data_IF_816221553360
#
_entry.id   IF_816221553360
#
_cell.length_a   1.000
_cell.length_b   1.000
_cell.length_c   1.000
_cell.angle_alpha   90.00
_cell.angle_beta   90.00
_cell.angle_gamma   90.00
#
_symmetry.space_group_name_H-M   'P 1'
#
loop_
_entity.id
_entity.type
_entity.pdbx_description
1 polymer ?
#
# COMPACT_ATOMS: atom_id res chain seq x y z
N UNK A 1 -132.29 -26.58 -74.44
CA UNK A 1 -131.77 -26.19 -73.23
C UNK A 1 -130.79 -25.17 -73.39
N UNK A 2 -131.19 -23.79 -73.35
CA UNK A 2 -130.11 -22.91 -73.10
C UNK A 2 -128.59 -23.31 -72.53
N UNK A 3 -127.43 -22.67 -73.18
CA UNK A 3 -126.15 -22.74 -72.21
C UNK A 3 -125.94 -21.77 -71.79
N UNK A 4 -125.73 -22.28 -70.11
CA UNK A 4 -125.88 -21.18 -69.24
C UNK A 4 -124.35 -20.79 -69.56
N UNK A 5 -124.06 -19.43 -69.99
CA UNK A 5 -122.69 -18.51 -70.30
C UNK A 5 -122.36 -18.76 -69.25
N UNK A 6 -120.90 -19.15 -68.59
CA UNK A 6 -120.75 -18.90 -67.42
C UNK A 6 -119.73 -17.71 -67.60
N UNK A 7 -119.96 -16.51 -67.26
CA UNK A 7 -119.17 -15.36 -67.07
C UNK A 7 -118.14 -15.79 -65.57
N UNK A 8 -116.80 -16.40 -66.51
CA UNK A 8 -116.27 -16.45 -65.45
C UNK A 8 -115.67 -14.90 -65.06
N UNK A 9 -115.96 -14.77 -64.24
CA UNK A 9 -115.68 -13.12 -63.55
C UNK A 9 -113.97 -13.54 -63.33
N UNK A 10 -113.48 -12.84 -63.92
CA UNK A 10 -111.60 -12.72 -63.88
C UNK A 10 -111.20 -12.48 -62.05
N UNK A 11 -111.04 -13.60 -61.60
CA UNK A 11 -110.23 -13.91 -60.60
C UNK A 11 -109.29 -13.46 -60.48
N UNK A 12 -108.34 -12.95 -59.25
CA UNK A 12 -107.07 -12.30 -59.30
C UNK A 12 -106.18 -13.97 -59.18
N UNK A 13 -105.14 -13.58 -59.79
CA UNK A 13 -104.07 -14.85 -59.32
C UNK A 13 -102.96 -14.19 -59.30
N UNK A 14 -102.07 -15.00 -58.24
CA UNK A 14 -101.10 -14.51 -58.17
C UNK A 14 -99.84 -14.97 -58.91
N UNK A 15 -99.05 -15.02 -59.41
CA UNK A 15 -97.94 -15.37 -60.14
C UNK A 15 -96.35 -15.35 -59.08
N UNK A 16 -95.96 -16.28 -59.27
CA UNK A 16 -94.25 -15.96 -58.61
C UNK A 16 -93.36 -14.76 -59.25
N UNK A 17 -93.89 -13.60 -58.51
CA UNK A 17 -93.00 -12.10 -58.68
C UNK A 17 -92.72 -11.64 -57.50
N UNK A 18 -91.46 -10.82 -57.64
CA UNK A 18 -91.53 -10.24 -56.41
C UNK A 18 -92.31 -8.94 -55.73
N UNK A 19 -92.77 -9.23 -54.64
CA UNK A 19 -93.81 -8.29 -54.62
C UNK A 19 -93.12 -6.87 -54.16
N UNK A 20 -91.56 -6.62 -54.86
CA UNK A 20 -91.04 -4.54 -54.63
C UNK A 20 -90.66 -4.68 -56.15
N UNK A 21 -91.12 -3.38 -56.86
CA UNK A 21 -90.52 -2.78 -57.37
C UNK A 21 -89.68 -1.45 -57.43
N UNK A 22 -88.92 -1.54 -58.14
CA UNK A 22 -87.59 -0.10 -58.02
C UNK A 22 -87.49 0.74 -59.22
N UNK A 23 -87.57 1.62 -59.40
CA UNK A 23 -87.34 2.48 -60.85
C UNK A 23 -86.86 3.84 -59.97
N UNK A 24 -85.72 4.50 -60.89
CA UNK A 24 -84.90 5.87 -60.89
C UNK A 24 -85.89 7.01 -61.52
N UNK A 25 -86.66 7.90 -61.15
CA UNK A 25 -87.22 8.89 -61.40
C UNK A 25 -85.98 9.84 -62.55
N UNK A 26 -86.78 9.90 -63.39
CA UNK A 26 -86.05 11.23 -64.43
C UNK A 26 -86.63 12.52 -64.30
N UNK A 27 -87.19 12.96 -63.38
CA UNK A 27 -87.79 14.30 -62.89
C UNK A 27 -88.80 14.71 -64.06
N UNK A 28 -89.15 13.84 -65.01
CA UNK A 28 -90.55 13.86 -66.05
C UNK A 28 -91.31 12.71 -65.78
N UNK A 29 -91.06 11.67 -65.45
CA UNK A 29 -92.20 10.29 -65.90
C UNK A 29 -93.08 10.35 -64.30
N UNK A 30 -94.03 10.30 -64.64
CA UNK A 30 -94.99 10.55 -63.47
C UNK A 30 -95.62 9.14 -62.82
N UNK A 31 -95.89 8.44 -64.19
CA UNK A 31 -96.10 6.92 -64.39
C UNK A 31 -95.57 5.96 -63.61
N UNK A 32 -95.53 4.99 -62.53
CA UNK A 32 -94.68 3.90 -62.30
C UNK A 32 -95.02 2.34 -62.20
N UNK A 33 -94.97 1.52 -63.18
CA UNK A 33 -95.32 -0.02 -62.76
C UNK A 33 -95.31 -0.73 -61.72
N UNK A 34 -95.99 -1.77 -61.35
CA UNK A 34 -95.53 -2.84 -60.50
C UNK A 34 -95.94 -3.62 -60.96
N UNK A 35 -95.32 -5.24 -61.32
CA UNK A 35 -95.67 -6.09 -61.92
C UNK A 35 -96.28 -7.00 -61.14
N UNK A 36 -96.48 -6.83 -59.83
CA UNK A 36 -97.57 -7.90 -59.13
C UNK A 36 -98.67 -7.30 -58.83
N UNK A 37 -99.78 -8.40 -58.39
CA UNK A 37 -100.82 -8.00 -57.84
C UNK A 37 -101.69 -7.42 -56.94
N UNK A 38 -102.57 -6.57 -56.61
CA UNK A 38 -102.75 -5.73 -55.45
C UNK A 38 -104.15 -6.25 -55.13
N UNK A 39 -104.93 -6.17 -54.28
CA UNK A 39 -106.31 -6.86 -53.83
C UNK A 39 -107.32 -5.30 -53.75
N UNK A 40 -106.71 -4.35 -52.95
CA UNK A 40 -106.62 -2.99 -53.03
C UNK A 40 -105.80 -1.86 -52.92
N UNK A 41 -106.18 -0.32 -52.87
CA UNK A 41 -105.21 0.60 -53.28
C UNK A 41 -104.39 0.57 -52.26
N UNK A 42 -104.58 0.39 -51.26
CA UNK A 42 -104.06 1.10 -49.65
C UNK A 42 -103.18 -0.55 -49.55
N UNK A 43 -103.19 -1.95 -50.02
CA UNK A 43 -101.90 -2.98 -50.50
C UNK A 43 -100.57 -2.52 -50.92
N UNK A 44 -100.48 -1.52 -51.49
CA UNK A 44 -99.30 -0.72 -51.99
C UNK A 44 -98.80 0.45 -51.06
N UNK A 45 -97.55 0.30 -50.88
CA UNK A 45 -96.55 0.78 -50.02
C UNK A 45 -95.54 1.58 -50.98
N UNK A 46 -95.59 3.60 -51.09
CA UNK A 46 -94.79 3.63 -52.03
C UNK A 46 -93.51 4.71 -51.41
N UNK A 47 -92.52 4.36 -51.64
CA UNK A 47 -91.76 5.06 -51.10
C UNK A 47 -90.86 6.20 -51.81
N UNK A 48 -90.31 7.27 -51.73
CA UNK A 48 -89.68 8.08 -52.47
C UNK A 48 -87.57 8.21 -51.50
N UNK A 49 -87.38 7.40 -52.16
CA UNK A 49 -85.93 7.32 -51.13
C UNK A 49 -86.00 6.05 -49.86
N UNK A 50 -85.85 6.73 -48.63
CA UNK A 50 -85.95 6.48 -47.62
C UNK A 50 -87.88 6.64 -46.96
N UNK A 51 -88.42 7.40 -47.30
CA UNK A 51 -89.03 8.57 -47.27
C UNK A 51 -90.44 7.42 -47.56
N UNK A 52 -91.94 7.25 -46.80
CA UNK A 52 -92.95 6.74 -46.74
C UNK A 52 -93.63 7.92 -47.50
N UNK A 53 -94.31 7.43 -48.79
CA UNK A 53 -95.05 8.73 -48.92
C UNK A 53 -96.52 8.08 -48.92
N UNK A 54 -97.77 9.17 -48.29
CA UNK A 54 -99.12 8.99 -47.85
C UNK A 54 -99.81 9.71 -48.98
N UNK A 55 -99.45 10.49 -49.64
CA UNK A 55 -100.25 11.15 -50.85
C UNK A 55 -99.34 11.96 -51.82
N UNK A 56 -100.18 12.59 -52.56
CA UNK A 56 -99.46 12.68 -53.90
C UNK A 56 -99.31 11.75 -54.90
N UNK A 57 -99.69 10.75 -55.03
CA UNK A 57 -100.31 9.54 -55.97
C UNK A 57 -101.74 9.14 -55.82
N UNK A 58 -101.94 8.66 -57.10
CA UNK A 58 -103.19 7.57 -57.14
C UNK A 58 -102.37 6.44 -57.75
N UNK A 59 -103.11 5.34 -57.42
CA UNK A 59 -102.73 3.79 -57.53
C UNK A 59 -103.74 3.32 -58.95
N UNK A 60 -103.30 2.63 -59.77
CA UNK A 60 -104.41 1.67 -60.53
C UNK A 60 -104.11 0.17 -61.04
N UNK A 61 -104.88 -0.34 -60.69
CA UNK A 61 -104.87 -1.96 -61.09
C UNK A 61 -105.20 -2.72 -59.74
N UNK A 62 -105.93 -2.21 -59.42
CA UNK A 62 -106.30 -3.29 -58.30
C UNK A 62 -107.03 -4.43 -58.66
N UNK A 63 -107.10 -5.33 -57.93
CA UNK A 63 -107.53 -6.56 -58.33
C UNK A 63 -106.79 -7.35 -59.65
N UNK A 64 -106.15 -7.14 -60.85
CA UNK A 64 -105.33 -7.35 -61.40
C UNK A 64 -104.42 -8.09 -61.15
N UNK A 65 -104.21 -9.04 -62.24
CA UNK A 65 -103.47 -10.11 -61.90
C UNK A 65 -101.82 -10.28 -62.70
N UNK A 66 -101.73 -8.99 -63.64
CA UNK A 66 -100.48 -8.34 -64.20
C UNK A 66 -99.75 -6.83 -63.39
N UNK A 67 -100.51 -7.04 -62.53
CA UNK A 67 -100.09 -5.57 -61.29
C UNK A 67 -100.62 -4.26 -62.09
N UNK A 68 -100.37 -2.95 -62.06
CA UNK A 68 -101.09 -1.85 -61.68
C UNK A 68 -99.82 -1.05 -61.93
N UNK A 69 -100.23 0.14 -61.47
CA UNK A 69 -99.37 1.79 -61.77
C UNK A 69 -99.39 2.59 -60.94
N UNK A 70 -98.53 3.11 -60.27
CA UNK A 70 -98.33 4.60 -59.45
C UNK A 70 -98.36 5.62 -60.17
N UNK A 71 -99.18 6.59 -60.13
CA UNK A 71 -99.52 7.88 -60.62
C UNK A 71 -98.92 9.10 -60.18
N UNK A 72 -97.89 9.41 -59.86
CA UNK A 72 -98.05 10.65 -59.09
C UNK A 72 -98.30 12.02 -59.80
N UNK A 73 -98.93 12.85 -58.61
CA UNK A 73 -99.65 13.99 -59.24
C UNK A 73 -98.27 15.11 -59.62
N UNK A 74 -97.19 15.00 -59.05
CA UNK A 74 -95.94 15.93 -59.51
C UNK A 74 -94.75 14.68 -59.94
N UNK A 75 -94.50 14.72 -61.00
CA UNK A 75 -93.61 14.14 -61.49
C UNK A 75 -92.31 14.08 -60.36
N UNK A 76 -91.54 12.90 -59.84
CA UNK A 76 -90.53 13.13 -58.66
C UNK A 76 -89.62 13.26 -59.44
N UNK A 77 -88.45 14.23 -58.30
CA UNK A 77 -87.44 14.70 -59.35
C UNK A 77 -86.34 13.49 -59.85
N UNK A 78 -85.56 13.98 -60.67
CA UNK A 78 -84.83 13.10 -61.19
C UNK A 78 -83.65 12.86 -60.48
N UNK A 79 -83.09 11.30 -59.89
CA UNK A 79 -82.68 10.63 -59.03
C UNK A 79 -82.89 10.21 -58.12
N UNK A 80 -84.61 10.35 -57.75
CA UNK A 80 -84.98 10.13 -56.58
C UNK A 80 -85.71 8.19 -56.80
N UNK A 81 -85.03 7.36 -55.77
CA UNK A 81 -85.66 5.88 -56.12
C UNK A 81 -86.70 6.18 -55.82
N UNK A 82 -88.02 5.55 -56.67
CA UNK A 82 -89.13 5.07 -56.09
C UNK A 82 -89.57 3.29 -56.08
N UNK A 83 -89.58 3.42 -54.96
CA UNK A 83 -90.07 1.21 -54.19
C UNK A 83 -91.31 1.87 -54.19
N UNK A 84 -91.95 0.69 -54.70
CA UNK A 84 -92.91 0.26 -55.02
C UNK A 84 -93.16 -0.96 -54.12
N UNK A 85 -93.96 -1.12 -53.29
CA UNK A 85 -94.03 -2.95 -52.53
C UNK A 85 -95.06 -3.10 -52.28
N UNK A 86 -95.89 -4.49 -52.46
CA UNK A 86 -97.02 -4.80 -51.66
C UNK A 86 -96.68 -5.33 -50.41
N UNK A 87 -98.06 -4.42 -49.51
CA UNK A 87 -98.02 -4.06 -48.14
C UNK A 87 -99.40 -4.31 -47.86
N UNK A 88 -99.96 -5.58 -47.88
CA UNK A 88 -101.35 -6.11 -47.33
C UNK A 88 -101.43 -6.19 -46.17
N UNK A 89 -102.50 -6.50 -45.34
CA UNK A 89 -103.10 -6.14 -43.99
C UNK A 89 -103.04 -7.84 -43.80
N UNK A 90 -101.82 -8.18 -43.01
CA UNK A 90 -101.79 -9.41 -41.92
C UNK A 90 -103.23 -9.76 -41.34
N UNK A 91 -104.31 -9.98 -41.93
CA UNK A 91 -105.93 -10.35 -40.86
C UNK A 91 -106.55 -10.78 -41.50
N UNK A 92 -107.18 -11.87 -41.57
CA UNK A 92 -108.31 -12.32 -41.82
C UNK A 92 -109.41 -12.33 -41.07
N UNK A 93 -110.35 -11.04 -41.27
CA UNK A 93 -111.20 -10.32 -40.36
C UNK A 93 -112.66 -11.55 -40.32
N UNK A 94 -112.94 -12.00 -41.08
CA UNK A 94 -114.09 -12.73 -42.27
C UNK A 94 -114.31 -14.00 -42.08
N UNK A 95 -115.30 -14.95 -41.44
CA UNK A 95 -115.11 -16.52 -41.58
C UNK A 95 -116.28 -16.42 -42.36
N UNK A 96 -115.71 -17.82 -43.44
CA UNK A 96 -117.07 -18.89 -43.81
C UNK A 96 -118.18 -18.82 -43.22
N UNK A 97 -119.17 -18.48 -44.12
CA UNK A 97 -120.42 -18.45 -43.24
C UNK A 97 -120.98 -19.81 -42.88
N UNK A 98 -121.47 -20.21 -42.02
CA UNK A 98 -121.69 -21.76 -41.51
C UNK A 98 -122.73 -22.12 -41.72
N UNK A 99 -123.88 -20.78 -42.50
CA UNK A 99 -125.04 -21.58 -43.25
C UNK A 99 -125.16 -22.21 -44.93
N UNK A 100 -123.75 -22.09 -45.10
CA UNK A 100 -123.50 -22.41 -46.90
C UNK A 100 -122.32 -22.94 -46.66
N UNK A 101 -122.02 -23.38 -47.81
CA UNK A 101 -120.40 -23.78 -48.60
C UNK A 101 -119.95 -22.78 -49.12
N UNK A 102 -118.21 -22.07 -48.32
CA UNK A 102 -117.76 -20.81 -49.29
C UNK A 102 -118.33 -21.53 -50.69
N UNK A 103 -118.40 -20.24 -51.72
CA UNK A 103 -117.92 -20.14 -52.79
C UNK A 103 -117.14 -20.17 -53.59
N UNK A 104 -116.80 -20.70 -54.39
CA UNK A 104 -115.02 -20.59 -55.04
C UNK A 104 -114.54 -19.52 -55.01
N UNK A 105 -114.99 -18.25 -55.13
CA UNK A 105 -114.81 -16.89 -55.26
C UNK A 105 -114.50 -16.58 -53.81
N UNK A 106 -114.89 -17.11 -52.95
CA UNK A 106 -114.62 -16.71 -51.27
C UNK A 106 -113.38 -17.79 -51.24
N UNK A 107 -113.42 -19.03 -51.54
CA UNK A 107 -112.08 -19.81 -51.56
C UNK A 107 -110.75 -18.98 -52.10
N UNK A 108 -110.75 -18.94 -53.60
CA UNK A 108 -109.23 -18.48 -54.12
C UNK A 108 -109.53 -17.30 -53.71
N UNK A 109 -110.27 -15.91 -53.02
CA UNK A 109 -109.94 -14.76 -52.98
C UNK A 109 -109.24 -15.03 -51.49
N UNK A 110 -109.71 -16.08 -50.43
CA UNK A 110 -108.95 -16.48 -49.22
C UNK A 110 -107.47 -16.94 -49.40
N UNK A 111 -107.12 -18.04 -50.88
CA UNK A 111 -105.91 -18.46 -50.83
C UNK A 111 -105.05 -17.72 -51.49
N UNK A 112 -105.55 -16.47 -52.64
CA UNK A 112 -104.81 -15.95 -52.80
C UNK A 112 -104.17 -14.34 -52.12
N UNK A 113 -104.81 -14.09 -50.99
CA UNK A 113 -104.59 -13.45 -49.75
C UNK A 113 -103.50 -13.91 -48.94
N UNK A 114 -103.80 -15.17 -48.70
CA UNK A 114 -102.10 -16.01 -48.36
C UNK A 114 -101.54 -16.41 -49.30
N UNK A 115 -101.76 -16.43 -50.02
CA UNK A 115 -100.13 -16.52 -50.79
C UNK A 115 -99.40 -15.51 -51.30
N UNK A 116 -100.06 -14.59 -51.04
CA UNK A 116 -99.52 -13.45 -51.54
C UNK A 116 -98.94 -12.59 -50.17
N UNK A 117 -99.62 -12.96 -49.08
CA UNK A 117 -99.21 -12.63 -47.43
C UNK A 117 -97.60 -13.47 -47.47
N UNK A 118 -97.41 -14.61 -47.83
CA UNK A 118 -96.40 -15.11 -47.94
C UNK A 118 -95.62 -14.92 -48.76
N UNK A 119 -95.66 -14.27 -49.64
CA UNK A 119 -94.54 -13.72 -50.99
C UNK A 119 -94.16 -12.27 -49.87
N UNK A 120 -95.00 -11.98 -49.51
CA UNK A 120 -94.62 -10.37 -49.00
C UNK A 120 -93.41 -10.84 -47.55
N UNK A 121 -94.33 -11.88 -46.89
CA UNK A 121 -93.11 -12.16 -45.77
C UNK A 121 -91.65 -12.92 -46.03
N UNK A 122 -91.58 -13.60 -47.20
CA UNK A 122 -90.53 -14.69 -48.06
C UNK A 122 -89.28 -13.04 -48.51
N UNK A 123 -89.87 -12.00 -48.84
CA UNK A 123 -89.65 -11.07 -49.33
C UNK A 123 -88.88 -10.34 -48.17
N UNK A 124 -89.62 -9.97 -46.84
CA UNK A 124 -89.01 -9.55 -45.61
C UNK A 124 -87.84 -10.20 -45.14
N UNK A 125 -88.31 -11.88 -44.92
CA UNK A 125 -87.27 -12.77 -44.60
C UNK A 125 -85.98 -12.46 -44.95
N UNK A 126 -85.84 -12.18 -46.44
CA UNK A 126 -84.87 -12.52 -47.95
C UNK A 126 -83.71 -11.22 -46.96
N UNK A 127 -83.85 -10.02 -46.73
CA UNK A 127 -83.26 -8.63 -46.16
C UNK A 127 -82.93 -9.60 -44.54
N UNK A 128 -83.26 -10.04 -43.70
CA UNK A 128 -83.09 -10.52 -42.07
C UNK A 128 -81.96 -10.37 -42.32
N UNK A 129 -81.11 -10.50 -40.83
CA UNK A 129 -80.55 -11.13 -40.40
C UNK A 129 -80.43 -12.74 -40.18
N UNK A 130 -80.12 -13.89 -40.27
CA UNK A 130 -80.70 -15.31 -40.29
C UNK A 130 -79.49 -15.95 -39.78
N UNK A 131 -79.54 -16.79 -39.05
CA UNK A 131 -78.76 -17.80 -38.60
C UNK A 131 -78.58 -19.11 -39.47
N UNK A 132 -78.09 -19.52 -39.56
CA UNK A 132 -78.09 -20.85 -40.23
C UNK A 132 -78.64 -22.21 -39.61
N UNK A 133 -79.54 -22.75 -40.27
CA UNK A 133 -80.31 -23.88 -39.76
C UNK A 133 -79.79 -25.15 -38.82
N UNK A 134 -78.23 -25.26 -38.37
CA UNK A 134 -77.55 -25.55 -37.93
C UNK A 134 -77.08 -25.19 -36.40
N UNK A 135 -77.72 -23.94 -36.07
CA UNK A 135 -77.26 -23.40 -34.94
C UNK A 135 -77.88 -23.55 -33.65
N UNK A 136 -77.22 -23.38 -32.73
CA UNK A 136 -77.48 -24.44 -31.11
C UNK A 136 -78.68 -22.96 -30.65
N UNK A 137 -79.85 -23.54 -30.92
CA UNK A 137 -80.60 -22.99 -30.69
C UNK A 137 -80.93 -23.19 -28.11
N UNK A 138 -80.24 -23.54 -27.83
CA UNK A 138 -79.94 -24.02 -26.70
C UNK A 138 -79.75 -22.63 -25.27
N UNK A 139 -78.86 -21.59 -26.30
CA UNK A 139 -78.72 -19.98 -26.28
C UNK A 139 -79.41 -19.16 -26.32
N UNK A 140 -80.53 -18.12 -26.17
CA UNK A 140 -81.03 -17.28 -26.61
C UNK A 140 -79.91 -15.93 -26.78
N UNK A 141 -80.30 -15.89 -28.36
CA UNK A 141 -79.19 -15.16 -29.32
C UNK A 141 -79.92 -13.50 -29.44
N UNK A 142 -79.90 -12.55 -29.51
CA UNK A 142 -80.36 -11.15 -29.83
C UNK A 142 -79.73 -10.69 -31.07
N UNK A 143 -80.67 -10.81 -32.54
CA UNK A 143 -80.17 -10.36 -33.79
C UNK A 143 -80.78 -9.06 -34.05
N UNK A 144 -81.02 -8.23 -32.85
CA UNK A 144 -81.35 -6.85 -33.13
C UNK A 144 -80.20 -5.86 -33.53
N UNK A 145 -80.60 -5.24 -34.28
CA UNK A 145 -79.27 -4.52 -35.04
C UNK A 145 -79.10 -3.00 -34.03
N UNK A 146 -78.16 -2.72 -33.21
CA UNK A 146 -78.07 -1.89 -32.48
C UNK A 146 -78.55 -0.26 -33.21
N UNK A 147 -78.16 1.19 -32.37
CA UNK A 147 -78.60 2.02 -33.20
C UNK A 147 -77.32 2.18 -33.65
N UNK A 148 -76.97 3.01 -34.72
CA UNK A 148 -75.82 3.29 -35.64
C UNK A 148 -75.13 4.29 -35.03
N UNK A 149 -73.83 4.01 -34.51
CA UNK A 149 -72.80 4.72 -34.11
C UNK A 149 -71.94 5.32 -35.19
N UNK A 150 -71.40 6.61 -35.32
CA UNK A 150 -69.98 7.45 -35.59
C UNK A 150 -69.26 6.50 -35.26
N UNK A 151 -68.07 5.88 -36.85
CA UNK A 151 -66.78 5.40 -36.55
C UNK A 151 -66.99 3.98 -36.10
N UNK A 152 -68.52 3.40 -35.40
CA UNK A 152 -68.27 1.95 -34.72
C UNK A 152 -68.78 0.63 -36.28
N UNK A 153 -68.50 0.05 -35.93
CA UNK A 153 -69.27 -1.56 -36.93
C UNK A 153 -69.84 -2.66 -35.87
N UNK A 154 -70.61 -3.25 -36.68
CA UNK A 154 -71.79 -4.14 -35.74
C UNK A 154 -70.56 -5.59 -35.67
N UNK A 155 -70.40 -6.39 -34.37
CA UNK A 155 -69.81 -6.98 -33.98
C UNK A 155 -70.36 -7.87 -33.08
N UNK A 156 -70.37 -8.98 -32.19
CA UNK A 156 -70.49 -9.79 -31.41
C UNK A 156 -69.75 -9.05 -29.79
N UNK A 157 -70.86 -8.94 -28.90
CA UNK A 157 -70.37 -9.11 -27.75
C UNK A 157 -69.98 -9.76 -27.04
N UNK A 158 -68.89 -9.71 -25.78
CA UNK A 158 -67.93 -10.74 -25.35
C UNK A 158 -68.55 -11.60 -24.58
N UNK A 159 -70.55 -11.76 -24.61
CA UNK A 159 -71.13 -13.21 -24.07
C UNK A 159 -71.33 -14.10 -25.71
N UNK A 160 -71.02 -13.18 -26.68
CA UNK A 160 -71.91 -13.87 -27.68
C UNK A 160 -73.08 -14.25 -28.10
N UNK A 161 -73.90 -13.47 -27.23
CA UNK A 161 -75.18 -13.55 -26.87
C UNK A 161 -76.25 -12.48 -27.60
N UNK A 162 -75.41 -11.43 -28.17
CA UNK A 162 -75.96 -10.12 -28.87
C UNK A 162 -75.14 -8.93 -29.78
N UNK A 163 -75.91 -9.00 -30.92
CA UNK A 163 -75.61 -7.97 -31.73
C UNK A 163 -75.26 -6.14 -31.06
N UNK A 164 -73.31 -5.97 -31.05
CA UNK A 164 -73.36 -4.13 -30.55
C UNK A 164 -72.45 -3.81 -31.90
N UNK A 165 -72.64 -2.58 -31.12
CA UNK A 165 -71.55 -1.64 -31.83
C UNK A 165 -70.22 -1.34 -31.25
N UNK A 166 -69.32 -1.95 -32.23
CA UNK A 166 -67.58 -2.19 -31.56
C UNK A 166 -67.39 -1.24 -32.80
N UNK A 167 -66.09 -0.61 -31.66
CA UNK A 167 -65.02 0.33 -32.37
C UNK A 167 -64.47 -0.02 -33.66
N UNK A 168 -64.71 0.55 -34.34
CA UNK A 168 -63.75 0.43 -35.95
C UNK A 168 -62.30 0.40 -35.69
N UNK A 169 -61.49 -0.62 -35.65
CA UNK A 169 -60.28 -0.98 -35.56
C UNK A 169 -60.08 -0.93 -37.05
N UNK A 170 -59.41 0.41 -36.85
CA UNK A 170 -58.76 0.85 -38.42
C UNK A 170 -57.37 -0.42 -38.95
N UNK A 171 -57.45 -2.01 -39.81
CA UNK A 171 -56.74 -2.60 -39.67
C UNK A 171 -55.06 -1.54 -40.33
N UNK A 172 -55.07 -0.93 -40.90
CA UNK A 172 -53.87 -0.03 -41.33
C UNK A 172 -52.90 0.78 -40.06
N UNK A 173 -53.93 0.71 -38.84
CA UNK A 173 -53.27 1.73 -37.75
C UNK A 173 -53.54 0.32 -36.20
N UNK A 174 -53.33 -0.85 -36.69
CA UNK A 174 -53.47 -1.82 -35.36
C UNK A 174 -51.71 -1.82 -35.11
N UNK A 175 -50.91 -1.84 -36.37
CA UNK A 175 -49.77 -0.92 -35.47
C UNK A 175 -49.27 0.36 -36.23
N UNK A 176 -49.60 1.47 -35.19
CA UNK A 176 -49.38 3.02 -35.92
C UNK A 176 -47.66 2.69 -36.15
N UNK A 177 -47.56 2.93 -37.71
CA UNK A 177 -46.32 3.01 -38.33
C UNK A 177 -45.48 3.76 -37.72
N UNK A 178 -45.79 5.24 -36.89
CA UNK A 178 -44.70 5.77 -36.25
C UNK A 178 -44.32 5.13 -35.40
N UNK A 179 -45.00 4.20 -34.40
CA UNK A 179 -44.44 3.26 -33.32
C UNK A 179 -43.79 1.99 -33.42
N UNK A 180 -44.16 1.25 -34.66
CA UNK A 180 -43.93 -0.05 -34.89
C UNK A 180 -42.50 0.04 -35.30
N UNK A 181 -41.15 -0.86 -34.46
CA UNK A 181 -40.20 -1.04 -35.26
C UNK A 181 -39.58 -1.88 -36.90
N UNK A 182 -40.80 -2.25 -36.99
CA UNK A 182 -40.83 -3.32 -38.22
C UNK A 182 -41.36 -2.36 -39.25
N UNK A 183 -41.98 -0.97 -39.76
CA UNK A 183 -41.70 -0.36 -40.63
C UNK A 183 -41.05 0.96 -40.78
N UNK A 184 -40.00 1.18 -39.95
CA UNK A 184 -38.92 2.36 -39.93
C UNK A 184 -37.26 2.48 -40.41
N UNK A 185 -37.38 2.74 -41.34
CA UNK A 185 -36.74 3.11 -42.86
C UNK A 185 -35.28 3.65 -42.11
N UNK A 186 -35.32 4.46 -41.58
CA UNK A 186 -34.31 5.34 -40.67
C UNK A 186 -34.04 4.63 -39.13
N UNK A 187 -33.26 4.02 -38.92
CA UNK A 187 -32.44 3.19 -37.84
C UNK A 187 -32.08 4.18 -36.52
N UNK A 188 -31.82 5.27 -37.25
CA UNK A 188 -31.10 6.28 -35.91
C UNK A 188 -33.38 7.12 -35.26
N UNK A 189 -33.51 7.29 -35.97
CA UNK A 189 -35.66 7.28 -35.87
C UNK A 189 -36.04 5.83 -35.22
N UNK A 190 -35.31 4.73 -34.72
CA UNK A 190 -35.75 3.38 -34.14
C UNK A 190 -35.06 3.58 -32.56
N UNK A 191 -33.92 3.98 -32.70
CA UNK A 191 -32.90 4.65 -31.70
C UNK A 191 -33.77 5.41 -30.83
N UNK A 192 -34.04 6.61 -31.20
CA UNK A 192 -34.94 7.65 -30.38
C UNK A 192 -36.21 6.92 -29.69
N UNK A 193 -36.95 6.12 -31.00
CA UNK A 193 -38.41 5.33 -30.42
C UNK A 193 -38.34 4.48 -29.03
N UNK A 194 -36.77 3.94 -29.12
CA UNK A 194 -36.57 2.85 -28.21
C UNK A 194 -36.21 3.65 -27.03
N UNK A 195 -36.12 4.66 -26.53
CA UNK A 195 -34.91 5.30 -26.07
C UNK A 195 -33.37 5.31 -25.26
N UNK A 196 -32.93 4.42 -26.49
CA UNK A 196 -31.61 4.38 -26.63
C UNK A 196 -30.93 5.48 -26.13
N UNK A 197 -30.37 5.64 -25.16
CA UNK A 197 -28.72 6.47 -25.06
C UNK A 197 -27.92 6.57 -26.76
N UNK A 198 -27.27 7.56 -26.43
CA UNK A 198 -26.25 7.95 -27.88
C UNK A 198 -25.10 6.87 -27.74
N UNK A 199 -24.58 6.38 -26.78
CA UNK A 199 -23.50 5.66 -26.70
C UNK A 199 -23.83 3.83 -27.33
N UNK A 200 -25.28 3.33 -27.11
CA UNK A 200 -26.06 2.76 -27.46
C UNK A 200 -25.58 2.19 -29.58
N UNK A 201 -25.13 3.46 -30.15
CA UNK A 201 -25.24 3.59 -31.32
C UNK A 201 -23.55 3.81 -31.33
N UNK A 202 -23.13 4.76 -30.85
CA UNK A 202 -21.70 5.40 -31.33
C UNK A 202 -20.49 3.86 -30.94
N UNK A 203 -20.78 3.27 -29.65
CA UNK A 203 -19.85 2.82 -28.59
C UNK A 203 -18.41 3.69 -28.05
N UNK A 204 -19.02 5.29 -27.94
CA UNK A 204 -17.93 5.59 -27.72
C UNK A 204 -18.20 6.56 -25.85
N UNK A 205 -17.27 6.15 -24.68
CA UNK A 205 -17.23 6.21 -23.43
C UNK A 205 -17.48 8.30 -23.62
N UNK A 206 -17.44 8.80 -24.58
CA UNK A 206 -17.75 9.96 -24.31
C UNK A 206 -19.06 10.38 -24.25
N UNK A 207 -19.76 9.60 -24.67
CA UNK A 207 -21.45 9.69 -25.11
C UNK A 207 -22.54 9.19 -23.66
N UNK A 208 -21.44 8.60 -22.85
CA UNK A 208 -21.70 8.35 -21.89
C UNK A 208 -22.70 9.34 -20.94
N UNK A 209 -23.75 9.55 -20.24
CA UNK A 209 -23.96 10.21 -19.02
C UNK A 209 -23.55 9.94 -17.69
N UNK A 210 -24.12 11.00 -16.25
CA UNK A 210 -24.05 10.45 -15.43
C UNK A 210 -22.28 9.89 -14.75
N UNK A 211 -21.42 10.46 -15.45
CA UNK A 211 -19.76 9.41 -15.31
C UNK A 211 -18.98 10.12 -14.05
N UNK A 212 -18.68 9.12 -13.23
CA UNK A 212 -18.11 9.10 -11.96
C UNK A 212 -16.92 10.37 -12.30
N UNK A 213 -17.15 11.17 -11.58
CA UNK A 213 -15.60 12.20 -11.60
C UNK A 213 -14.28 11.74 -11.25
N UNK A 214 -13.50 11.71 -12.03
CA UNK A 214 -12.11 10.99 -11.56
C UNK A 214 -11.42 12.25 -11.28
N UNK A 215 -10.81 11.77 -9.84
CA UNK A 215 -9.73 12.46 -9.71
C UNK A 215 -8.67 12.96 -10.68
N UNK A 216 -7.95 13.60 -10.33
CA UNK A 216 -6.77 14.37 -10.80
C UNK A 216 -5.91 13.24 -11.48
N UNK A 217 -5.78 12.08 -10.83
CA UNK A 217 -4.49 11.21 -10.78
C UNK A 217 -5.06 10.34 -11.48
N UNK A 218 -6.07 10.11 -12.34
CA UNK A 218 -6.85 9.25 -13.20
C UNK A 218 -6.36 9.70 -14.49
N UNK A 219 -6.18 11.02 -14.37
CA UNK A 219 -6.01 11.75 -15.94
C UNK A 219 -4.16 11.78 -15.95
N UNK A 220 -3.76 11.41 -15.73
CA UNK A 220 -2.12 11.18 -15.51
C UNK A 220 -1.13 9.70 -15.35
N UNK A 221 -0.48 9.81 -16.22
CA UNK A 221 0.18 7.96 -16.61
C UNK A 221 0.56 7.80 -15.12
N UNK A 222 1.26 6.77 -15.13
CA UNK A 222 1.45 6.04 -13.75
C UNK A 222 2.90 6.63 -13.26
N UNK A 223 3.80 6.78 -14.49
CA UNK A 223 5.11 7.51 -14.12
C UNK A 223 5.46 9.07 -14.05
N UNK A 224 4.08 9.87 -13.88
CA UNK A 224 3.53 10.89 -13.75
C UNK A 224 3.65 11.67 -12.34
N UNK A 225 3.17 10.21 -11.53
CA UNK A 225 3.09 10.10 -10.40
C UNK A 225 4.45 10.09 -9.39
N UNK A 226 5.30 9.23 -10.19
CA UNK A 226 7.00 8.87 -9.51
C UNK A 226 7.49 10.52 -10.34
N UNK A 227 7.81 11.20 -11.04
CA UNK A 227 8.15 12.36 -11.25
C UNK A 227 8.51 13.35 -9.97
N UNK A 228 9.48 13.42 -9.68
CA UNK A 228 10.96 14.66 -8.85
C UNK A 228 10.18 15.42 -8.01
N UNK A 229 8.65 15.43 -7.69
CA UNK A 229 8.12 16.51 -6.45
C UNK A 229 8.10 15.64 -5.32
N UNK A 230 7.53 14.71 -5.46
CA UNK A 230 7.69 13.43 -4.51
C UNK A 230 8.68 12.92 -4.11
N UNK A 231 9.46 12.91 -5.14
CA UNK A 231 10.75 12.60 -5.17
C UNK A 231 12.04 13.45 -3.93
N UNK A 232 11.71 14.47 -4.49
CA UNK A 232 12.86 15.77 -4.39
C UNK A 232 12.20 15.98 -2.67
N UNK A 233 10.65 15.86 -2.24
CA UNK A 233 10.26 15.99 -1.01
C UNK A 233 10.76 14.62 0.05
N UNK A 234 10.70 13.14 -0.92
CA UNK A 234 11.71 12.12 -0.02
C UNK A 234 13.15 12.43 0.15
N UNK A 235 13.90 12.89 -1.06
CA UNK A 235 15.10 13.03 -0.42
C UNK A 235 15.86 14.30 0.13
N UNK A 236 14.40 15.09 0.58
CA UNK A 236 14.81 15.98 1.83
C UNK A 236 14.39 15.77 3.12
N UNK A 237 13.54 14.42 3.25
CA UNK A 237 13.43 13.79 4.28
C UNK A 237 14.68 13.35 4.57
N UNK A 238 14.83 12.70 6.09
CA UNK A 238 16.32 12.22 6.37
C UNK A 238 16.13 10.49 6.57
N UNK A 239 17.00 10.49 5.28
CA UNK A 239 17.06 8.80 4.59
C UNK A 239 17.80 8.05 6.04
N UNK A 240 17.20 6.35 6.06
CA UNK A 240 18.05 5.63 6.86
C UNK A 240 19.55 5.25 6.61
N UNK A 241 19.82 5.45 5.61
CA UNK A 241 21.82 5.71 5.25
C UNK A 241 22.24 7.31 5.85
N UNK A 242 21.19 8.12 6.25
CA UNK A 242 22.40 9.23 6.44
C UNK A 242 22.16 9.09 7.81
N UNK A 243 21.27 8.59 8.26
CA UNK A 243 21.42 8.03 10.48
C UNK A 243 22.88 7.68 10.62
N UNK A 244 23.98 8.17 11.47
CA UNK A 244 25.29 7.59 11.52
C UNK A 244 26.19 8.10 10.36
N UNK A 245 26.06 9.08 9.62
CA UNK A 245 26.99 9.31 8.80
C UNK A 245 27.01 11.02 8.40
N UNK A 246 26.10 11.70 8.63
CA UNK A 246 25.61 12.98 9.04
C UNK A 246 24.61 13.38 9.72
N UNK A 247 23.76 13.12 10.40
CA UNK A 247 23.29 13.02 11.62
C UNK A 247 23.31 11.66 12.32
N UNK A 248 23.58 12.31 13.66
CA UNK A 248 23.63 11.21 15.23
C UNK A 248 21.79 10.47 14.95
N UNK A 249 21.20 9.40 15.36
CA UNK A 249 20.46 9.19 16.02
C UNK A 249 20.59 9.89 17.37
N UNK A 250 18.97 9.63 17.65
CA UNK A 250 18.94 10.15 19.60
C UNK A 250 19.41 9.45 20.04
N UNK A 251 20.92 9.50 20.93
CA UNK A 251 21.49 8.60 22.32
C UNK A 251 21.51 9.04 23.23
N UNK A 252 20.61 8.39 24.19
CA UNK A 252 20.53 8.72 25.66
C UNK A 252 22.08 8.73 26.67
N UNK A 253 22.84 8.15 26.15
CA UNK A 253 24.03 8.28 26.45
C UNK A 253 25.02 9.31 26.10
N UNK A 254 24.88 9.99 24.98
CA UNK A 254 25.70 10.83 24.06
C UNK A 254 24.97 12.41 25.01
N UNK A 255 23.13 12.31 25.04
CA UNK A 255 22.62 13.36 25.88
C UNK A 255 23.47 13.89 26.91
N UNK A 256 23.26 12.46 27.90
CA UNK A 256 23.86 12.65 29.40
C UNK A 256 24.95 13.14 29.24
N UNK A 257 26.23 12.64 28.76
CA UNK A 257 27.68 12.92 28.53
C UNK A 257 27.38 14.06 28.28
N UNK A 258 27.26 14.90 27.34
CA UNK A 258 26.85 16.13 27.41
C UNK A 258 26.49 17.25 28.12
N UNK A 259 24.90 16.66 29.01
CA UNK A 259 24.40 17.34 29.79
C UNK A 259 25.03 17.36 31.39
N UNK A 260 25.97 16.05 31.77
CA UNK A 260 26.18 15.53 32.87
C UNK A 260 27.81 16.24 33.53
N UNK A 261 28.79 15.95 32.58
CA UNK A 261 30.28 15.85 32.45
C UNK A 261 30.42 17.54 32.41
N UNK A 262 31.71 17.95 33.28
CA UNK A 262 31.88 19.31 32.70
C UNK A 262 33.21 19.24 31.39
N UNK A 263 33.69 20.73 31.04
CA UNK A 263 34.06 20.45 29.92
C UNK A 263 35.80 19.63 30.31
N UNK A 264 36.28 20.13 31.67
CA UNK A 264 37.31 19.33 31.99
C UNK A 264 36.82 17.36 31.89
N UNK A 265 36.09 17.15 32.45
CA UNK A 265 35.57 15.66 32.33
C UNK A 265 35.45 15.04 30.94
N UNK A 266 34.89 15.47 30.39
CA UNK A 266 34.92 15.55 28.84
C UNK A 266 36.19 15.48 27.89
N UNK A 267 37.41 16.02 28.30
CA UNK A 267 38.56 16.10 27.69
C UNK A 267 39.52 15.15 28.39
N UNK A 268 38.84 14.40 29.38
CA UNK A 268 39.81 13.10 29.83
C UNK A 268 39.07 11.61 29.03
N UNK A 269 37.80 11.62 28.41
CA UNK A 269 36.86 10.48 27.76
C UNK A 269 37.35 10.27 26.37
N UNK A 270 37.76 11.27 25.95
CA UNK A 270 38.77 11.50 24.75
C UNK A 270 39.97 10.92 24.53
N UNK A 271 40.74 10.98 25.41
CA UNK A 271 42.14 10.68 25.79
C UNK A 271 42.30 8.80 25.62
N UNK A 272 42.93 8.01 24.69
CA UNK A 272 43.40 6.84 24.74
C UNK A 272 44.16 6.31 25.86
N UNK A 273 44.66 6.56 26.72
CA UNK A 273 44.79 5.80 28.19
C UNK A 273 45.52 7.00 29.30
N UNK A 274 45.51 6.11 30.16
CA UNK A 274 46.08 6.73 31.44
C UNK A 274 47.16 7.63 30.96
N UNK A 275 48.51 7.95 30.36
CA UNK A 275 49.44 8.65 30.26
C UNK A 275 48.95 9.90 30.20
N UNK A 276 47.72 9.68 28.72
CA UNK A 276 47.31 10.69 27.83
C UNK A 276 46.18 11.38 29.15
N UNK A 277 45.23 11.13 29.88
CA UNK A 277 45.31 11.57 30.76
C UNK A 277 46.02 12.26 31.64
N UNK A 278 46.73 11.90 32.17
CA UNK A 278 47.62 13.15 33.20
C UNK A 278 48.08 13.82 32.85
N UNK A 279 48.63 14.00 31.31
CA UNK A 279 49.28 15.03 30.34
C UNK A 279 47.84 15.81 30.44
N UNK A 280 47.24 15.87 29.79
CA UNK A 280 46.06 16.67 29.98
C UNK A 280 45.72 16.85 31.43
N UNK A 281 45.59 16.88 32.11
CA UNK A 281 45.58 17.49 33.61
C UNK A 281 46.31 18.09 34.32
N UNK A 282 47.46 18.21 32.97
CA UNK A 282 48.95 18.87 33.63
C UNK A 282 49.49 18.51 34.97
N UNK A 283 49.64 16.81 35.15
CA UNK A 283 50.53 16.13 35.98
C UNK A 283 51.84 16.21 35.87
N UNK A 284 52.44 16.63 36.83
CA UNK A 284 54.11 16.33 37.22
C UNK A 284 54.69 14.59 37.22
N UNK A 285 55.59 14.42 36.52
CA UNK A 285 56.32 12.77 36.27
C UNK A 285 56.30 12.58 37.31
N UNK A 286 56.40 13.32 38.43
CA UNK A 286 56.38 12.44 40.09
C UNK A 286 55.10 11.92 40.41
N UNK A 287 54.04 12.22 39.90
CA UNK A 287 52.59 11.79 39.60
C UNK A 287 52.23 10.61 39.52
N UNK A 288 53.21 10.07 38.47
CA UNK A 288 53.29 9.00 38.21
C UNK A 288 54.47 7.48 38.32
N UNK A 289 55.32 7.85 38.50
CA UNK A 289 56.62 7.74 39.12
C UNK A 289 56.97 7.74 40.55
N UNK A 290 56.20 8.38 41.57
CA UNK A 290 56.62 8.42 42.75
C UNK A 290 57.96 8.41 43.22
N UNK A 291 58.93 9.39 42.70
CA UNK A 291 60.00 8.90 42.80
C UNK A 291 60.28 10.18 43.32
N UNK A 292 61.08 10.25 44.36
CA UNK A 292 61.59 11.79 44.93
C UNK A 292 62.64 12.53 44.20
N UNK A 293 63.37 11.85 42.85
CA UNK A 293 64.05 12.29 42.01
C UNK A 293 63.49 13.30 40.93
N UNK A 294 62.08 13.14 40.45
CA UNK A 294 61.14 13.33 39.88
C UNK A 294 60.19 15.17 40.30
N UNK A 295 60.19 14.80 41.45
CA UNK A 295 60.11 16.72 42.17
C UNK A 295 60.73 17.44 41.05
N UNK A 296 60.28 18.94 41.16
CA UNK A 296 61.11 20.09 40.64
C UNK A 296 61.20 20.94 42.20
N UNK A 297 62.09 21.91 42.49
CA UNK A 297 62.58 22.63 43.10
C UNK A 297 62.65 21.86 44.63
N UNK A 298 63.64 21.05 44.76
CA UNK A 298 64.03 20.04 45.79
C UNK A 298 65.30 21.00 46.81
N UNK A 299 64.95 21.19 47.76
CA UNK A 299 65.95 22.09 48.94
C UNK A 299 67.34 21.35 48.20
N UNK A 300 68.35 22.44 48.92
CA UNK A 300 69.76 21.89 48.75
C UNK A 300 70.59 21.44 50.09
N UNK A 301 70.49 19.77 50.05
CA UNK A 301 70.94 19.22 51.08
C UNK A 301 72.15 19.81 51.44
N UNK A 302 72.51 19.98 52.98
CA UNK A 302 74.27 20.54 52.60
C UNK A 302 74.93 19.05 52.89
N UNK A 303 76.17 19.35 53.25
CA UNK A 303 76.73 18.55 53.01
C UNK A 303 77.34 16.89 54.61
N UNK A 304 76.35 17.60 55.06
CA UNK A 304 75.90 17.13 57.00
C UNK A 304 74.52 15.84 56.62
N UNK A 305 73.82 15.68 55.33
CA UNK A 305 72.44 14.89 55.12
C UNK A 305 73.12 13.22 54.16
N UNK A 306 74.62 13.06 54.08
CA UNK A 306 74.78 11.72 53.80
C UNK A 306 74.81 11.08 55.16
N UNK A 307 74.18 10.31 55.51
CA UNK A 307 74.41 9.75 57.15
C UNK A 307 75.08 8.53 56.64
N UNK A 308 76.29 8.76 56.09
CA UNK A 308 77.69 7.76 56.17
C UNK A 308 78.44 8.74 56.30
N UNK A 309 79.28 9.63 56.62
CA UNK A 309 80.00 10.13 57.48
C UNK A 309 80.64 9.64 58.69
N UNK A 310 80.74 8.57 58.78
CA UNK A 310 82.28 8.07 59.82
C UNK A 310 81.63 7.42 60.57
N UNK A 311 81.95 5.89 61.34
CA UNK A 311 82.15 5.52 62.06
C UNK A 311 82.54 3.61 61.91
N UNK A 312 83.59 3.66 60.71
CA UNK A 312 84.49 2.72 61.19
C UNK A 312 85.79 3.19 60.67
N UNK A 313 86.60 2.90 62.03
CA UNK A 313 88.02 3.87 62.46
C UNK A 313 89.37 3.06 61.53
N UNK A 314 88.91 3.10 60.42
CA UNK A 314 90.36 3.14 59.58
C UNK A 314 90.27 3.80 58.63
N UNK A 315 89.49 4.69 57.84
CA UNK A 315 89.95 5.75 57.14
C UNK A 315 90.20 7.16 57.65
N UNK A 316 90.37 8.02 57.86
CA UNK A 316 90.09 9.56 58.55
C UNK A 316 90.18 10.36 56.94
N UNK A 317 89.15 10.87 56.55
CA UNK A 317 89.44 11.20 55.53
C UNK A 317 90.23 12.77 55.34
N UNK A 318 91.36 12.81 54.16
CA UNK A 318 92.42 13.33 54.05
C UNK A 318 91.58 14.72 53.91
N UNK A 319 92.32 15.62 54.73
CA UNK A 319 92.00 16.83 54.88
C UNK A 319 93.04 18.16 53.76
N UNK A 320 94.05 17.48 53.80
CA UNK A 320 95.41 18.41 52.81
C UNK A 320 96.11 17.43 51.92
N UNK A 321 97.00 17.59 51.28
CA UNK A 321 97.78 16.68 50.57
C UNK A 321 99.74 17.00 51.03
N UNK A 322 99.30 17.83 52.00
CA UNK A 322 101.11 18.29 53.23
C UNK A 322 101.54 17.21 53.73
N UNK A 323 101.16 15.65 53.79
CA UNK A 323 101.82 14.98 54.98
C UNK A 323 101.88 13.17 54.77
N UNK A 324 102.73 13.41 53.23
CA UNK A 324 102.71 11.99 52.21
C UNK A 324 104.34 11.67 52.20
N UNK A 325 104.85 10.89 52.54
CA UNK A 325 106.20 10.24 52.95
C UNK A 325 106.04 9.38 51.11
N UNK A 326 106.53 9.45 50.19
CA UNK A 326 106.59 9.55 48.60
C UNK A 326 107.51 7.84 48.21
N UNK A 327 107.78 7.40 49.44
CA UNK A 327 108.75 6.14 48.78
C UNK A 327 109.05 5.34 49.98
N UNK A 328 109.31 3.85 49.71
CA UNK A 328 110.11 2.79 50.86
C UNK A 328 111.43 3.30 51.32
N UNK A 329 111.62 3.57 52.31
CA UNK A 329 112.63 4.34 53.26
C UNK A 329 113.51 2.74 53.32
N UNK A 330 114.54 2.88 52.69
CA UNK A 330 115.72 1.24 52.64
C UNK A 330 117.01 2.70 53.63
N UNK A 331 117.39 1.75 54.60
CA UNK A 331 118.70 2.60 56.05
C UNK A 331 120.11 1.93 55.14
N UNK A 332 120.88 2.76 55.02
CA UNK A 332 122.17 2.29 55.26
C UNK A 332 123.31 1.53 55.84
N UNK A 333 123.71 0.53 54.84
CA UNK A 333 124.23 -0.66 55.24
C UNK A 333 125.66 -0.14 55.38
N UNK A 334 126.57 -0.75 56.02
CA UNK A 334 128.29 -1.23 56.04
C UNK A 334 128.68 -2.60 56.47
N UNK A 335 129.84 -3.18 55.91
CA UNK A 335 130.37 -4.11 56.43
C UNK A 335 131.70 -3.57 57.04
N UNK A 336 131.89 -4.14 58.22
CA UNK A 336 133.10 -4.29 59.46
C UNK A 336 134.07 -4.95 59.06
N UNK A 337 135.07 -4.81 59.22
CA UNK A 337 136.28 -5.20 59.19
C UNK A 337 136.83 -6.60 60.35
N UNK A 338 137.13 -7.92 60.19
CA UNK A 338 137.35 -8.51 60.80
C UNK A 338 138.85 -8.24 62.00
N UNK A 339 138.94 -7.77 62.69
CA UNK A 339 139.99 -7.40 63.82
C UNK A 339 139.89 -7.85 65.28
N UNK A 340 141.07 -8.33 66.03
CA UNK A 340 141.35 -8.25 67.07
C UNK A 340 140.49 -7.40 68.24
N UNK A 341 139.75 -6.20 68.09
CA UNK A 341 138.63 -5.13 68.67
C UNK A 341 138.23 -4.60 67.29
N UNK A 342 137.01 -4.54 67.17
CA UNK A 342 136.31 -4.14 65.92
C UNK A 342 135.53 -3.07 66.32
N UNK A 343 136.24 -1.80 65.30
CA UNK A 343 136.01 -0.84 65.94
C UNK A 343 134.58 -0.48 64.72
N UNK A 344 133.03 0.48 65.71
CA UNK A 344 132.73 0.82 65.17
C UNK A 344 132.07 1.79 64.74
N UNK A 345 131.91 2.48 63.57
CA UNK A 345 131.74 4.12 63.48
C UNK A 345 130.27 4.77 62.83
N UNK A 346 129.55 5.42 63.46
CA UNK A 346 128.32 5.73 62.53
C UNK A 346 127.98 6.22 61.66
N UNK A 347 128.82 5.37 60.74
CA UNK A 347 128.46 5.94 59.00
C UNK A 347 127.32 5.15 58.26
N UNK A 348 126.56 4.18 58.91
CA UNK A 348 125.57 3.30 58.03
C UNK A 348 124.54 2.92 59.62
N UNK A 349 123.41 2.55 59.30
CA UNK A 349 122.47 1.99 60.46
C UNK A 349 122.20 0.67 60.67
N UNK A 350 123.11 0.06 59.44
CA UNK A 350 122.97 -1.49 59.42
C UNK A 350 124.34 -1.64 59.49
N UNK A 351 124.51 -2.49 59.90
CA UNK A 351 126.59 -3.66 60.46
C UNK A 351 126.19 -4.72 59.80
N UNK A 352 127.38 -5.07 59.08
CA UNK A 352 127.58 -6.81 58.99
C UNK A 352 128.55 -7.24 59.34
N UNK A 353 129.51 -8.17 60.10
CA UNK A 353 130.39 -8.50 60.80
C UNK A 353 130.61 -9.89 60.49
N UNK A 354 131.62 -10.25 60.27
CA UNK A 354 131.97 -12.20 59.84
C UNK A 354 133.30 -12.43 60.47
N UNK A 355 133.42 -12.96 61.88
CA UNK A 355 134.76 -13.26 62.62
C UNK A 355 135.54 -14.45 62.47
N UNK A 356 136.59 -14.77 62.10
CA UNK A 356 137.65 -15.40 61.84
C UNK A 356 137.79 -16.08 63.33
N UNK A 357 137.79 -15.34 64.35
CA UNK A 357 138.27 -15.58 65.78
C UNK A 357 137.67 -15.27 66.83
N UNK A 358 137.54 -15.77 68.09
CA UNK A 358 137.47 -14.37 69.20
C UNK A 358 137.58 -13.21 69.19
N UNK A 359 136.88 -12.20 68.94
CA UNK A 359 137.32 -10.54 68.49
C UNK A 359 136.25 -9.57 70.00
N UNK A 360 136.64 -8.95 70.29
CA UNK A 360 136.27 -7.77 71.15
C UNK A 360 135.47 -6.78 70.33
N UNK A 361 134.27 -6.73 70.36
CA UNK A 361 133.08 -5.71 69.53
C UNK A 361 133.06 -4.51 70.19
N UNK A 362 133.74 -3.26 69.66
CA UNK A 362 134.10 -2.04 70.22
C UNK A 362 132.59 -1.43 69.99
N UNK A 363 132.30 -0.45 71.36
CA UNK A 363 131.00 0.40 71.24
C UNK A 363 131.00 1.40 69.75
N UNK A 364 129.94 1.41 69.09
CA UNK A 364 129.96 2.24 68.02
C UNK A 364 130.15 3.85 68.80
N UNK A 365 130.91 4.72 67.84
CA UNK A 365 131.22 5.98 68.22
C UNK A 365 130.68 6.74 67.49
N UNK A 366 129.78 8.00 67.92
CA UNK A 366 129.01 8.72 67.16
C UNK A 366 127.21 8.59 67.15
N UNK A 367 126.62 7.90 68.19
CA UNK A 367 125.44 7.63 68.03
C UNK A 367 124.64 8.44 67.96
N UNK A 368 123.10 8.49 67.13
CA UNK A 368 122.21 9.51 67.49
C UNK A 368 121.12 8.92 68.50
N UNK A 369 120.67 9.80 69.61
CA UNK A 369 119.87 9.56 70.51
C UNK A 369 118.25 9.05 70.00
N UNK A 370 117.92 8.84 70.72
CA UNK A 370 116.50 7.90 70.26
C UNK A 370 116.31 7.25 68.54
N UNK A 371 117.76 6.49 68.13
CA UNK A 371 117.66 6.24 67.06
C UNK A 371 118.12 4.72 67.41
N UNK A 372 117.63 4.15 66.09
CA UNK A 372 118.04 2.51 65.79
C UNK A 372 118.45 2.34 64.66
N UNK A 373 119.51 0.93 65.09
CA UNK A 373 121.03 0.57 64.65
C UNK A 373 120.77 -1.13 64.74
N UNK A 374 120.84 -1.38 63.42
CA UNK A 374 120.85 -2.92 63.74
C UNK A 374 122.46 -3.50 63.02
N UNK A 375 123.23 -4.38 64.01
CA UNK A 375 124.54 -4.98 63.66
C UNK A 375 124.26 -6.58 63.57
N UNK A 376 124.44 -7.37 62.70
CA UNK A 376 124.67 -8.51 62.16
C UNK A 376 125.76 -9.39 62.10
N UNK A 377 125.95 -10.31 62.98
CA UNK A 377 127.69 -11.20 62.97
C UNK A 377 127.31 -12.21 63.11
N UNK A 378 128.13 -12.66 62.11
CA UNK A 378 128.53 -13.95 61.80
C UNK A 378 130.08 -14.43 62.54
N UNK A 379 129.70 -15.43 63.07
CA UNK A 379 130.25 -15.80 64.58
C UNK A 379 131.62 -16.93 63.96
N UNK A 380 130.83 -17.72 63.07
CA UNK A 380 131.97 -18.89 62.46
C UNK A 380 132.52 -19.94 63.58
N UNK A 381 131.72 -19.91 64.50
CA UNK A 381 132.01 -20.72 65.56
C UNK A 381 133.08 -20.18 67.14
N UNK A 382 133.11 -18.78 66.72
CA UNK A 382 134.20 -18.38 68.05
C UNK A 382 132.71 -16.91 68.51
N UNK A 383 133.60 -17.00 70.18
CA UNK A 383 132.26 -16.35 70.78
C UNK A 383 132.57 -14.97 70.60
N UNK A 384 132.38 -13.31 70.73
CA UNK A 384 132.82 -12.10 70.84
C UNK A 384 132.54 -11.56 72.06
N UNK A 385 133.61 -11.02 72.84
CA UNK A 385 132.96 -10.25 74.05
C UNK A 385 132.97 -8.75 73.26
N UNK A 386 132.12 -7.93 74.16
CA UNK A 386 131.39 -6.88 74.41
C UNK A 386 132.10 -5.91 74.93
N UNK A 387 132.45 -4.56 74.80
CA UNK A 387 132.77 -3.55 74.94
C UNK A 387 131.71 -3.30 76.10
N UNK A 388 132.00 -2.33 77.64
CA UNK A 388 131.08 -2.30 78.62
C UNK A 388 129.91 -1.11 78.24
N UNK A 389 130.03 -0.13 77.22
CA UNK A 389 128.95 0.53 77.00
C UNK A 389 127.27 0.07 76.44
N UNK A 390 127.68 -1.61 75.73
CA UNK A 390 126.51 -2.34 75.43
C UNK A 390 126.23 -2.89 76.64
N UNK A 391 124.38 -2.43 76.68
CA UNK A 391 124.00 -3.03 77.80
C UNK A 391 122.69 -3.86 77.31
N UNK A 392 123.15 -5.41 77.60
CA UNK A 392 122.28 -6.67 77.00
C UNK A 392 120.66 -6.62 78.48
N UNK A 393 121.08 -5.45 79.09
CA UNK A 393 120.05 -5.47 80.14
C UNK A 393 120.35 -6.85 81.00
N UNK A 394 118.98 -7.61 82.14
CA UNK A 394 119.22 -8.14 82.97
C UNK A 394 119.86 -9.93 82.11
N UNK A 395 119.10 -9.99 80.92
CA UNK A 395 119.93 -11.30 80.34
C UNK A 395 121.37 -11.58 79.98
N UNK A 396 122.46 -10.47 80.16
CA UNK A 396 123.26 -10.48 80.34
C UNK A 396 124.19 -10.55 78.96
N UNK A 397 125.54 -10.52 78.63
CA UNK A 397 125.82 -10.40 77.49
C UNK A 397 125.73 -11.79 76.60
N UNK A 398 125.72 -12.28 75.44
CA UNK A 398 125.63 -14.01 75.01
C UNK A 398 127.15 -14.64 75.41
N UNK A 399 127.00 -15.54 75.54
CA UNK A 399 128.25 -16.88 76.63
C UNK A 399 128.55 -17.61 75.29
N UNK A 400 127.59 -17.94 74.26
CA UNK A 400 127.47 -18.59 72.72
C UNK A 400 127.26 -17.91 72.10
N UNK A 401 127.77 -17.73 70.96
CA UNK A 401 126.93 -17.58 69.26
C UNK A 401 127.26 -18.54 67.93
N UNK A 402 126.15 -19.22 67.67
CA UNK A 402 126.48 -19.87 66.53
C UNK A 402 125.75 -19.46 65.31
N UNK A 403 126.24 -19.58 64.06
CA UNK A 403 125.89 -19.15 62.66
C UNK A 403 125.83 -17.37 62.73
N UNK A 404 124.94 -16.72 62.23
CA UNK A 404 124.67 -15.41 61.87
C UNK A 404 123.44 -15.16 63.45
N UNK A 405 123.79 -14.08 63.67
CA UNK A 405 123.01 -13.79 64.93
C UNK A 405 122.69 -11.77 64.73
N UNK A 406 121.91 -11.78 64.85
CA UNK A 406 121.07 -9.83 64.54
C UNK A 406 120.95 -9.20 66.52
N UNK A 407 121.39 -7.88 65.97
CA UNK A 407 121.43 -7.38 67.22
C UNK A 407 120.60 -6.01 67.06
N UNK A 408 119.12 -5.89 67.37
CA UNK A 408 118.72 -4.51 67.29
C UNK A 408 119.34 -4.16 68.15
N UNK A 409 119.47 -2.70 68.16
CA UNK A 409 120.88 -1.74 69.31
C UNK A 409 119.95 -0.27 69.20
N UNK A 410 119.11 0.25 70.25
CA UNK A 410 118.74 1.33 70.34
C UNK A 410 119.71 2.45 71.31
N UNK A 411 120.39 3.67 71.17
CA UNK A 411 120.92 4.61 71.56
C UNK A 411 119.86 5.71 72.23
N UNK A 412 120.23 5.34 73.60
CA UNK A 412 119.11 6.34 74.20
C UNK A 412 119.80 7.38 74.90
N UNK A 413 120.88 7.71 74.27
CA UNK A 413 121.41 8.97 74.38
C UNK A 413 122.69 8.27 75.49
N UNK A 414 123.04 7.46 76.16
CA UNK A 414 123.74 6.81 77.53
C UNK A 414 124.86 5.91 77.29
N UNK A 415 123.46 4.58 76.81
CA UNK A 415 124.21 3.52 76.76
C UNK A 415 123.42 2.78 75.17
N UNK A 416 123.95 2.12 75.04
CA UNK A 416 123.32 1.14 73.61
C UNK A 416 122.77 -0.06 74.02
N UNK A 417 121.47 -0.07 74.28
CA UNK A 417 120.75 -1.31 74.62
C UNK A 417 120.41 -1.84 73.61
N UNK A 418 120.95 -3.28 73.84
CA UNK A 418 120.87 -4.46 72.74
C UNK A 418 119.45 -5.52 73.27
N UNK A 419 118.89 -5.50 72.20
CA UNK A 419 117.63 -6.84 72.07
C UNK A 419 118.81 -7.94 70.78
N UNK A 420 118.77 -9.32 71.71
CA UNK A 420 119.08 -10.24 70.65
C UNK A 420 118.21 -10.56 69.91
N UNK A 421 118.61 -10.56 68.46
CA UNK A 421 117.25 -11.69 67.66
C UNK A 421 118.53 -12.74 67.25
N UNK A 422 118.32 -14.01 67.89
CA UNK A 422 119.08 -15.55 67.68
C UNK A 422 118.44 -15.58 66.05
N UNK A 423 118.57 -15.49 64.72
CA UNK A 423 118.83 -15.93 63.82
C UNK A 423 119.24 -17.12 63.49
N UNK A 424 119.40 -18.36 64.56
CA UNK A 424 119.39 -19.92 63.74
C UNK A 424 118.23 -19.88 63.05
N UNK A 425 118.74 -20.10 61.73
CA UNK A 425 118.04 -20.60 60.55
C UNK A 425 116.77 -21.98 60.89
N UNK A 426 115.83 -22.51 60.00
CA UNK A 426 114.94 -23.49 60.60
C UNK A 426 115.26 -24.98 61.27
#
# INVERSE_FOLDING_TARGET
MPERSTSMTSHIRIPEVSPVAQAMADGAKSVFSFPFPIFKAADIEVRANSTLLTSGYSVVGEGSSTGGAVIFTAAPANGVRITLRRRQTYARTDDFLDERAPTPHELNDAVDQNVAAIQELAEQASRAVTRPLSADLSQPLDLSLPNPEAGKVIGWNGSADALVNVAQVDVSDVLHKSQNLADLADKAQARINLGLATVAASGSYADLTGKPVLGSAAAHADTDFATAAQGAKADSALQSSDIGVSVQAHDSDLDWVAANLSAAGRALIDDADAAAQRATLGLATVASSGTYADLTGKPVLGSAAYKDIGTSGANVPLLSTANTYGAPQTPSAQVLTDAATVSIAITAQVWTLSTAAARTIGAPTGGVANTFYFLEIASNGFTPSWASAFDFGAAGAPTSLSGTCGFDIFYDGAKYRISTRFTGGV
#
